data_IF_935074717581
#
_entry.id   IF_935074717581
#
_cell.length_a   1.000
_cell.length_b   1.000
_cell.length_c   1.000
_cell.angle_alpha   90.00
_cell.angle_beta   90.00
_cell.angle_gamma   90.00
#
_symmetry.space_group_name_H-M   'P 1'
#
loop_
_entity.id
_entity.type
_entity.pdbx_description
1 polymer ?
#
# COMPACT_ATOMS: atom_id res chain seq x y z
N UNK A 1 3.42 33.61 12.84
CA UNK A 1 4.34 32.70 12.68
C UNK A 1 4.12 31.20 12.70
N UNK A 2 2.59 31.36 12.29
CA UNK A 2 1.44 30.01 12.50
C UNK A 2 0.88 29.40 11.40
N UNK A 3 1.77 29.90 10.17
CA UNK A 3 0.99 29.36 8.94
C UNK A 3 1.50 28.40 7.89
N UNK A 4 2.93 28.53 8.04
CA UNK A 4 3.86 27.36 7.72
C UNK A 4 3.69 25.65 7.81
N UNK A 5 2.78 25.67 8.93
CA UNK A 5 2.82 24.37 9.26
C UNK A 5 1.88 23.28 8.61
N UNK A 6 0.61 24.12 7.66
CA UNK A 6 -0.29 23.45 7.40
C UNK A 6 -0.17 22.74 5.72
N UNK A 7 0.81 23.63 5.00
CA UNK A 7 1.21 22.86 3.81
C UNK A 7 2.43 21.63 3.51
N UNK A 8 2.69 21.02 4.29
CA UNK A 8 3.76 20.06 4.13
C UNK A 8 2.31 18.75 4.37
N UNK A 9 1.41 18.63 4.75
CA UNK A 9 0.74 17.62 5.05
C UNK A 9 -0.20 17.00 3.96
N UNK A 10 0.16 17.55 2.81
CA UNK A 10 -0.62 17.46 1.40
C UNK A 10 0.07 17.27 0.28
N UNK A 11 0.92 16.90 0.33
CA UNK A 11 1.64 16.21 -0.55
C UNK A 11 1.15 14.83 -1.03
N UNK A 12 0.57 14.47 -1.49
CA UNK A 12 -0.14 13.05 -1.86
C UNK A 12 0.66 12.29 -1.96
N UNK A 13 0.47 10.70 -1.20
CA UNK A 13 0.83 9.93 -1.53
C UNK A 13 -0.19 8.88 -2.72
N UNK A 14 0.09 9.14 -3.57
CA UNK A 14 0.23 8.55 -4.85
C UNK A 14 0.81 9.25 -5.94
N UNK A 15 2.44 8.73 -6.11
CA UNK A 15 3.04 7.80 -6.95
C UNK A 15 3.16 7.03 -7.20
N UNK A 16 2.86 5.91 -7.97
CA UNK A 16 3.36 4.62 -7.76
C UNK A 16 4.60 4.72 -6.70
N UNK A 17 4.62 3.97 -6.05
CA UNK A 17 5.67 3.51 -4.93
C UNK A 17 6.86 2.58 -5.58
N UNK A 18 7.17 3.02 -6.57
CA UNK A 18 8.37 2.37 -7.50
C UNK A 18 9.46 3.49 -6.58
N UNK A 19 10.44 3.22 -5.86
CA UNK A 19 11.45 3.75 -6.16
C UNK A 19 12.62 3.69 -7.16
N UNK A 20 11.73 3.52 -8.32
CA UNK A 20 12.22 4.11 -9.39
C UNK A 20 11.40 5.23 -10.37
N UNK A 21 11.36 5.86 -9.53
CA UNK A 21 10.41 6.91 -10.35
C UNK A 21 11.12 7.28 -11.57
N UNK A 22 10.00 6.69 -12.71
CA UNK A 22 9.87 7.34 -13.99
C UNK A 22 8.23 7.38 -14.68
N UNK A 23 7.80 8.33 -15.15
CA UNK A 23 6.63 8.86 -15.79
C UNK A 23 6.86 8.22 -17.10
N UNK A 24 6.28 7.13 -17.51
CA UNK A 24 6.21 6.54 -19.31
C UNK A 24 5.62 8.28 -20.08
N UNK A 25 5.73 9.09 -20.41
CA UNK A 25 5.15 9.30 -21.57
C UNK A 25 5.23 8.93 -22.80
N UNK A 26 3.82 8.21 -23.08
CA UNK A 26 3.50 7.31 -24.32
C UNK A 26 3.43 8.33 -25.48
N UNK A 27 4.42 8.57 -26.03
CA UNK A 27 4.52 9.27 -27.48
C UNK A 27 4.08 7.84 -28.72
N UNK A 28 3.27 7.90 -29.31
CA UNK A 28 2.96 6.78 -30.33
C UNK A 28 3.69 7.34 -31.70
N UNK A 29 4.63 6.53 -31.82
CA UNK A 29 5.08 6.06 -33.35
C UNK A 29 5.46 4.67 -33.65
N UNK A 30 4.71 4.57 -34.85
CA UNK A 30 4.50 3.12 -35.49
C UNK A 30 6.00 2.83 -36.10
N UNK A 31 6.81 1.34 -35.95
CA UNK A 31 7.87 1.04 -36.20
C UNK A 31 8.11 -0.04 -35.70
N UNK A 32 7.90 -1.05 -36.55
CA UNK A 32 8.74 -2.27 -35.68
C UNK A 32 10.15 -1.88 -35.63
N UNK A 33 10.72 -2.73 -34.62
CA UNK A 33 11.98 -4.08 -34.36
C UNK A 33 11.49 -4.54 -32.92
N UNK A 34 12.11 -5.69 -33.09
CA UNK A 34 12.30 -6.45 -32.07
C UNK A 34 13.16 -6.84 -31.38
N UNK A 35 13.58 -5.54 -30.83
CA UNK A 35 14.27 -5.74 -29.32
C UNK A 35 14.18 -6.73 -28.04
N UNK A 36 15.21 -7.52 -27.72
CA UNK A 36 14.86 -8.65 -26.77
C UNK A 36 14.86 -7.51 -25.31
N UNK A 37 14.13 -7.85 -24.59
CA UNK A 37 13.97 -6.95 -23.04
C UNK A 37 14.76 -7.22 -22.08
N UNK A 38 16.45 -6.44 -22.29
CA UNK A 38 16.70 -6.09 -21.72
C UNK A 38 16.38 -5.25 -20.76
N UNK A 39 15.82 -5.40 -19.59
CA UNK A 39 15.53 -4.39 -18.83
C UNK A 39 16.76 -3.66 -18.08
N UNK A 40 17.30 -2.37 -18.71
CA UNK A 40 18.23 -1.77 -18.27
C UNK A 40 17.50 -1.40 -16.92
N UNK A 41 18.91 -1.87 -15.97
CA UNK A 41 18.61 -2.05 -14.48
C UNK A 41 19.01 -0.42 -14.44
N UNK A 42 18.26 0.42 -13.51
CA UNK A 42 18.36 1.43 -13.65
C UNK A 42 18.97 1.80 -12.08
N UNK A 43 20.86 2.45 -12.23
CA UNK A 43 21.53 2.29 -10.88
C UNK A 43 20.41 3.35 -9.77
N UNK A 44 20.47 3.02 -8.41
CA UNK A 44 19.61 3.62 -7.65
C UNK A 44 20.39 4.81 -7.39
N UNK A 45 19.96 5.79 -7.10
CA UNK A 45 20.69 7.22 -6.68
C UNK A 45 21.03 7.23 -5.18
N UNK A 46 22.06 7.80 -4.68
CA UNK A 46 22.48 7.74 -3.32
C UNK A 46 21.65 7.58 -1.75
N UNK A 47 20.77 8.34 -2.50
CA UNK A 47 19.20 8.45 -1.10
C UNK A 47 18.56 7.01 -1.41
N UNK A 48 18.27 6.65 -2.25
CA UNK A 48 17.25 5.19 -2.25
C UNK A 48 18.58 4.36 -1.83
N UNK A 49 20.28 4.19 -2.14
CA UNK A 49 21.04 3.39 -1.27
C UNK A 49 21.17 3.11 0.27
N UNK A 50 21.19 4.56 0.56
CA UNK A 50 20.99 5.02 1.63
C UNK A 50 19.45 4.34 2.21
N UNK A 51 18.74 4.63 1.95
CA UNK A 51 16.97 3.81 2.03
C UNK A 51 17.74 2.08 2.33
N UNK A 52 18.07 1.57 1.24
CA UNK A 52 18.22 0.28 1.09
C UNK A 52 18.84 -0.45 2.68
N UNK A 53 20.29 0.54 2.52
CA UNK A 53 21.22 -0.04 3.76
C UNK A 53 20.63 0.10 5.03
N UNK A 54 19.73 1.38 5.32
CA UNK A 54 18.71 1.33 6.52
C UNK A 54 17.47 0.36 6.76
N UNK A 55 17.17 -0.34 5.31
CA UNK A 55 16.30 -1.21 5.35
C UNK A 55 17.07 -2.59 5.85
N UNK A 56 18.16 -3.07 5.42
CA UNK A 56 18.78 -4.23 5.41
C UNK A 56 19.00 -3.93 7.06
N UNK A 57 19.61 -3.14 7.55
CA UNK A 57 20.32 -2.66 8.72
C UNK A 57 18.96 -3.23 10.17
N UNK A 58 17.94 -2.42 9.72
CA UNK A 58 16.83 -2.80 10.18
C UNK A 58 15.96 -4.39 10.60
N UNK A 59 16.34 -4.89 9.28
CA UNK A 59 15.72 -6.07 9.03
C UNK A 59 16.55 -7.20 9.63
N UNK A 60 18.51 -7.10 10.06
CA UNK A 60 18.91 -7.55 10.91
C UNK A 60 18.38 -7.56 12.65
N UNK A 61 17.92 -6.45 12.69
CA UNK A 61 17.47 -6.56 13.87
C UNK A 61 15.65 -7.21 14.18
N UNK A 62 15.47 -7.26 13.45
CA UNK A 62 13.95 -8.51 13.25
C UNK A 62 14.31 -9.59 13.63
N UNK A 63 15.10 -9.94 12.20
CA UNK A 63 15.23 -11.40 12.27
C UNK A 63 15.90 -12.09 13.49
N UNK A 64 16.89 -11.11 14.01
CA UNK A 64 17.68 -11.50 15.21
C UNK A 64 16.78 -11.48 16.40
N UNK A 65 15.49 -11.00 15.89
CA UNK A 65 14.46 -10.60 17.26
C UNK A 65 13.64 -11.55 17.39
N UNK A 66 13.25 -12.55 15.97
CA UNK A 66 12.34 -13.12 15.91
C UNK A 66 12.81 -14.33 15.78
N UNK A 67 13.81 -14.61 15.62
CA UNK A 67 14.68 -15.87 15.33
C UNK A 67 14.77 -16.73 16.49
N UNK A 68 14.98 -16.00 17.58
CA UNK A 68 14.65 -16.35 18.73
C UNK A 68 13.35 -17.11 19.22
N UNK A 69 11.99 -16.91 18.26
CA UNK A 69 10.42 -17.56 18.56
C UNK A 69 10.55 -18.04 17.50
N UNK A 70 11.56 -18.56 16.73
CA UNK A 70 11.20 -19.72 15.76
C UNK A 70 10.50 -19.21 14.42
N UNK A 71 10.65 -17.63 14.41
CA UNK A 71 9.99 -17.47 13.31
C UNK A 71 11.11 -16.60 12.13
N UNK A 72 11.22 -16.69 10.74
CA UNK A 72 11.87 -16.06 9.70
C UNK A 72 11.16 -15.34 9.07
N UNK A 73 11.97 -14.52 8.45
CA UNK A 73 11.43 -13.08 7.66
C UNK A 73 12.31 -12.86 5.80
N UNK A 74 12.80 -14.54 5.77
CA UNK A 74 13.51 -14.82 4.51
C UNK A 74 12.55 -14.33 3.13
N UNK A 75 10.79 -14.28 3.09
CA UNK A 75 10.34 -13.59 2.35
C UNK A 75 10.60 -12.21 2.52
N UNK A 76 10.78 -11.49 3.46
CA UNK A 76 10.92 -10.24 3.24
C UNK A 76 12.16 -9.85 3.24
N UNK A 77 13.44 -10.65 3.33
CA UNK A 77 14.89 -10.23 2.53
C UNK A 77 14.86 -10.39 1.02
N UNK A 78 13.81 -10.91 0.44
CA UNK A 78 13.76 -11.37 -0.95
C UNK A 78 12.84 -10.25 -1.22
N UNK A 79 11.59 -9.76 -0.61
CA UNK A 79 10.72 -8.66 -0.97
C UNK A 79 11.79 -7.42 -1.12
N UNK A 80 12.57 -7.24 -0.37
CA UNK A 80 13.57 -5.89 0.31
C UNK A 80 15.13 -6.34 -1.33
N UNK A 81 14.91 -7.65 -1.84
CA UNK A 81 15.88 -7.69 -2.62
C UNK A 81 15.38 -7.08 -4.00
N UNK A 82 14.16 -8.19 -4.09
CA UNK A 82 13.31 -7.63 -5.15
C UNK A 82 13.05 -6.08 -5.77
N UNK A 83 12.71 -5.47 -4.55
CA UNK A 83 12.07 -3.65 -4.47
C UNK A 83 13.13 -2.94 -4.64
N UNK A 84 14.44 -3.61 -4.66
CA UNK A 84 15.98 -2.95 -4.97
C UNK A 84 15.82 -3.11 -6.75
N UNK A 85 15.21 -4.24 -7.37
CA UNK A 85 15.49 -4.33 -8.88
C UNK A 85 16.74 -5.55 -8.15
N UNK A 86 17.11 -5.79 -7.50
CA UNK A 86 18.18 -7.11 -7.25
C UNK A 86 18.18 -8.63 -7.89
N UNK A 87 16.93 -8.51 -7.91
CA UNK A 87 16.22 -10.00 -8.27
C UNK A 87 14.81 -9.89 -9.51
N UNK A 88 14.77 -10.43 -10.50
CA UNK A 88 13.71 -10.40 -11.23
C UNK A 88 12.37 -10.84 -10.17
N UNK A 89 11.42 -9.91 -10.27
CA UNK A 89 9.90 -9.90 -9.99
C UNK A 89 9.42 -11.55 -10.60
N UNK A 90 8.80 -11.86 -9.54
CA UNK A 90 8.24 -13.65 -9.43
C UNK A 90 7.41 -13.69 -11.18
N UNK A 91 7.07 -15.15 -11.33
CA UNK A 91 6.43 -15.55 -12.88
C UNK A 91 4.73 -15.15 -11.94
N UNK A 92 4.07 -14.56 -12.94
CA UNK A 92 2.46 -14.14 -12.45
C UNK A 92 2.04 -15.46 -13.20
N UNK A 93 1.20 -16.67 -12.38
CA UNK A 93 0.72 -17.81 -12.87
C UNK A 93 -0.86 -17.50 -12.70
N UNK A 94 -1.52 -16.81 -12.31
CA UNK A 94 -3.09 -16.34 -11.82
C UNK A 94 -3.37 -15.21 -13.27
N UNK A 95 -4.58 -15.60 -14.10
CA UNK A 95 -4.96 -14.34 -14.66
C UNK A 95 -5.24 -13.12 -13.93
N UNK A 96 -4.63 -12.41 -14.62
CA UNK A 96 -5.24 -10.80 -14.18
C UNK A 96 -4.57 -9.98 -12.50
N UNK A 97 -3.50 -11.26 -11.96
CA UNK A 97 -2.49 -10.77 -11.36
C UNK A 97 -1.50 -10.23 -11.55
N UNK A 98 -1.42 -8.92 -11.09
CA UNK A 98 -0.41 -7.74 -11.67
C UNK A 98 0.67 -7.50 -10.20
N UNK A 99 1.28 -8.26 -9.51
CA UNK A 99 1.83 -7.63 -8.60
C UNK A 99 3.12 -6.97 -9.39
N UNK A 100 3.48 -5.95 -8.14
CA UNK A 100 4.70 -4.79 -8.60
C UNK A 100 6.45 -5.91 -8.18
N UNK A 101 7.10 -5.22 -8.03
CA UNK A 101 8.86 -5.36 -7.37
C UNK A 101 8.14 -5.79 -5.59
N UNK A 102 7.26 -5.09 -5.43
CA UNK A 102 6.83 -4.46 -3.68
C UNK A 102 6.05 -6.08 -3.33
N UNK A 103 6.60 -7.18 -4.00
CA UNK A 103 5.68 -8.95 -3.66
C UNK A 103 6.50 -9.42 -2.85
N UNK A 104 5.38 -10.06 -2.05
CA UNK A 104 6.00 -11.37 -1.38
C UNK A 104 5.26 -12.64 -1.47
N UNK A 105 6.86 -13.38 -1.74
CA UNK A 105 6.50 -15.20 -2.30
C UNK A 105 5.50 -15.57 -1.88
N UNK A 106 4.89 -16.50 -2.41
CA UNK A 106 4.25 -17.96 -1.78
C UNK A 106 3.01 -17.31 -1.05
N UNK A 107 2.47 -16.05 -1.12
CA UNK A 107 1.44 -15.64 -0.46
C UNK A 107 0.31 -15.96 -1.68
N UNK A 108 -1.04 -17.25 -1.39
CA UNK A 108 -2.07 -17.47 -1.55
C UNK A 108 -2.70 -15.85 -2.57
N UNK A 109 -2.60 -16.41 -4.19
CA UNK A 109 -3.29 -14.93 -5.00
C UNK A 109 -5.22 -15.22 -5.18
N UNK A 110 -6.08 -14.43 -4.74
CA UNK A 110 -7.25 -14.78 -5.12
C UNK A 110 -7.74 -13.11 -5.65
N UNK A 111 -8.73 -13.12 -6.80
CA UNK A 111 -9.56 -12.02 -6.85
C UNK A 111 -10.30 -11.47 -5.12
N UNK A 112 -11.24 -12.27 -5.18
CA UNK A 112 -11.85 -12.54 -3.71
C UNK A 112 -11.64 -13.30 -2.74
N UNK A 113 -11.73 -12.64 -1.24
CA UNK A 113 -11.52 -13.73 -0.49
C UNK A 113 -13.18 -13.76 0.31
N UNK A 114 -13.44 -15.62 0.11
CA UNK A 114 -15.00 -15.73 1.45
C UNK A 114 -14.37 -15.42 2.83
N UNK A 115 -14.84 -14.18 3.17
CA UNK A 115 -14.79 -14.11 4.70
C UNK A 115 -15.11 -15.30 6.06
N UNK A 116 -16.57 -15.67 5.28
CA UNK A 116 -17.53 -16.29 5.41
C UNK A 116 -16.99 -18.04 6.25
N UNK A 117 -16.23 -18.47 4.58
CA UNK A 117 -16.05 -19.81 4.52
C UNK A 117 -14.55 -20.07 5.69
N UNK A 118 -13.84 -19.09 5.71
CA UNK A 118 -12.51 -18.87 6.18
C UNK A 118 -12.81 -18.19 7.37
N UNK A 119 -13.42 -18.20 8.66
CA UNK A 119 -13.60 -17.77 9.64
C UNK A 119 -12.30 -17.80 10.70
N UNK A 120 -11.41 -18.97 10.41
CA UNK A 120 -10.18 -19.12 10.89
C UNK A 120 -9.28 -18.21 10.89
N UNK A 121 -9.41 -18.20 9.25
CA UNK A 121 -7.94 -16.82 9.60
C UNK A 121 -8.88 -14.99 9.35
N UNK A 122 -10.07 -15.03 9.55
CA UNK A 122 -10.58 -14.06 9.26
C UNK A 122 -11.59 -13.81 10.95
N UNK A 123 -11.16 -13.71 11.74
CA UNK A 123 -12.12 -14.22 12.96
C UNK A 123 -12.83 -13.16 13.50
N UNK A 124 -12.42 -11.78 13.35
CA UNK A 124 -12.79 -10.57 13.11
C UNK A 124 -14.20 -10.06 12.49
N UNK A 125 -14.56 -10.87 10.94
CA UNK A 125 -15.09 -10.33 9.73
C UNK A 125 -16.67 -10.41 10.49
N UNK A 126 -16.89 -11.58 10.92
CA UNK A 126 -18.49 -12.14 11.29
C UNK A 126 -19.45 -10.84 12.06
N UNK A 127 -18.35 -10.52 13.51
CA UNK A 127 -18.52 -9.57 14.27
C UNK A 127 -18.54 -8.71 13.63
N UNK A 128 -17.92 -7.91 12.79
CA UNK A 128 -17.81 -6.76 11.98
C UNK A 128 -19.08 -6.48 10.98
N UNK A 129 -19.54 -7.66 10.79
CA UNK A 129 -20.62 -7.56 9.69
C UNK A 129 -21.83 -7.55 10.77
N UNK A 130 -22.28 -8.29 11.67
CA UNK A 130 -23.18 -8.39 12.80
C UNK A 130 -23.05 -6.58 13.74
N UNK A 131 -22.04 -6.32 13.36
CA UNK A 131 -22.21 -4.56 13.92
C UNK A 131 -21.96 -3.86 13.36
N UNK A 132 -22.31 -4.00 11.60
CA UNK A 132 -22.15 -3.01 10.85
C UNK A 132 -22.94 -1.76 10.82
N UNK A 133 -24.28 -2.43 11.66
CA UNK A 133 -25.66 -1.09 11.89
C UNK A 133 -24.74 0.12 12.70
N UNK A 134 -24.07 -0.01 14.07
CA UNK A 134 -23.08 1.02 14.45
C UNK A 134 -22.63 1.45 13.52
N UNK A 135 -21.87 1.45 12.16
CA UNK A 135 -20.92 2.17 11.55
C UNK A 135 -21.66 2.86 10.59
N UNK A 136 -22.86 2.10 10.38
CA UNK A 136 -23.67 3.20 8.92
C UNK A 136 -24.71 3.85 9.54
N UNK A 137 -25.05 4.01 11.16
CA UNK A 137 -25.57 4.56 11.73
C UNK A 137 -24.95 6.17 12.21
N UNK A 138 -23.93 5.71 12.42
CA UNK A 138 -22.66 7.16 12.88
C UNK A 138 -22.49 7.92 11.70
N UNK A 139 -22.24 6.67 10.56
CA UNK A 139 -21.83 7.47 8.65
C UNK A 139 -23.00 8.49 8.74
N UNK A 140 -24.02 7.78 8.39
CA UNK A 140 -25.55 8.21 8.25
C UNK A 140 -25.37 9.68 8.65
N UNK A 141 -25.82 9.80 10.26
CA UNK A 141 -25.80 11.07 10.58
C UNK A 141 -24.21 12.44 11.12
N UNK A 142 -23.44 11.44 9.74
CA UNK A 142 -22.38 12.76 9.77
C UNK A 142 -22.28 13.12 8.60
N UNK A 143 -22.36 12.27 7.44
CA UNK A 143 -22.76 12.41 6.00
C UNK A 143 -23.13 13.46 5.81
N UNK A 144 -24.25 14.39 5.66
CA UNK A 144 -24.80 15.18 5.79
C UNK A 144 -23.65 16.88 5.50
N UNK A 145 -22.92 16.73 6.19
CA UNK A 145 -21.67 17.27 6.03
C UNK A 145 -20.59 16.73 5.27
N UNK A 146 -21.07 17.53 3.88
CA UNK A 146 -20.22 16.99 2.54
C UNK A 146 -18.51 17.69 2.80
N UNK A 147 -18.28 18.44 3.70
CA UNK A 147 -17.31 19.35 3.76
C UNK A 147 -16.25 18.24 4.18
N UNK A 148 -16.89 17.11 5.25
CA UNK A 148 -15.71 15.76 5.71
C UNK A 148 -14.91 15.09 4.45
N UNK A 149 -16.01 15.11 3.57
CA UNK A 149 -14.95 14.65 2.41
C UNK A 149 -14.29 15.25 1.50
N UNK A 150 -14.56 17.02 1.39
CA UNK A 150 -13.43 17.65 0.73
C UNK A 150 -12.19 18.09 1.34
N UNK A 151 -12.03 18.02 2.86
CA UNK A 151 -11.18 18.11 3.58
C UNK A 151 -9.98 17.10 3.09
N UNK A 152 -9.98 15.68 2.85
CA UNK A 152 -8.99 14.65 2.39
C UNK A 152 -9.01 14.29 1.37
N UNK A 153 -9.79 15.27 -0.05
CA UNK A 153 -9.83 14.87 -1.24
C UNK A 153 -8.67 14.97 -1.78
N UNK A 154 -7.14 15.16 -1.15
CA UNK A 154 -5.47 14.93 -2.08
C UNK A 154 -5.40 13.68 -2.86
N UNK A 155 -6.30 12.76 -2.60
CA UNK A 155 -6.04 11.00 -3.46
C UNK A 155 -6.86 11.20 -4.73
N UNK A 156 -6.59 12.77 -5.10
CA UNK A 156 -6.76 12.63 -7.04
C UNK A 156 -5.90 12.31 -7.31
N UNK A 157 -5.19 10.63 -7.42
CA UNK A 157 -4.68 10.41 -8.47
C UNK A 157 -5.63 10.17 -10.02
N UNK A 158 -4.51 10.56 -11.30
CA UNK A 158 -5.20 10.32 -12.13
C UNK A 158 -5.74 8.84 -12.45
N UNK A 159 -5.44 7.75 -11.52
CA UNK A 159 -6.62 6.71 -11.67
C UNK A 159 -7.61 6.66 -10.83
N UNK A 160 -7.91 6.92 -9.98
CA UNK A 160 -9.14 7.56 -8.67
C UNK A 160 -10.01 8.28 -9.66
N UNK A 161 -9.60 9.22 -10.22
CA UNK A 161 -10.64 10.44 -10.62
C UNK A 161 -11.07 11.62 -9.57
N UNK A 162 -12.08 12.52 -10.08
CA UNK A 162 -12.48 13.53 -9.74
C UNK A 162 -13.51 12.84 -8.74
N UNK A 163 -14.35 11.64 -9.38
CA UNK A 163 -15.60 11.41 -8.15
C UNK A 163 -15.26 10.31 -7.27
N UNK A 164 -13.54 10.33 -6.95
CA UNK A 164 -13.34 9.20 -5.71
C UNK A 164 -13.15 10.58 -4.59
N UNK A 165 -13.87 9.77 -3.10
CA UNK A 165 -13.25 10.96 -2.02
C UNK A 165 -12.72 10.34 -1.05
N UNK A 166 -12.23 10.60 0.44
CA UNK A 166 -12.44 9.39 1.30
C UNK A 166 -12.33 10.18 2.74
N UNK A 167 -12.55 9.88 3.76
CA UNK A 167 -11.96 10.01 5.01
C UNK A 167 -11.53 9.33 5.82
N UNK A 168 -10.04 9.51 5.71
CA UNK A 168 -9.30 8.46 7.28
C UNK A 168 -9.43 8.63 7.88
N UNK A 169 -9.41 7.36 8.50
CA UNK A 169 -9.44 7.12 10.31
C UNK A 169 -8.24 6.57 10.25
N UNK A 170 -7.02 6.12 9.93
CA UNK A 170 -5.91 5.34 9.99
C UNK A 170 -5.11 5.07 9.08
N UNK A 171 -3.63 5.30 9.35
CA UNK A 171 -3.13 4.97 8.37
C UNK A 171 -1.16 4.28 8.94
N UNK A 172 -0.62 4.14 8.41
CA UNK A 172 0.87 3.24 9.34
C UNK A 172 1.00 2.84 10.74
N UNK A 173 -0.34 2.72 10.89
CA UNK A 173 -1.08 2.46 12.39
C UNK A 173 -1.05 3.56 13.68
N UNK A 174 -0.80 4.48 12.81
CA UNK A 174 -1.50 6.27 13.36
C UNK A 174 -3.01 6.55 13.61
N UNK A 175 -3.62 6.57 14.36
CA UNK A 175 -5.46 7.19 14.47
C UNK A 175 -5.20 8.51 13.63
N UNK A 176 -5.89 9.07 12.94
CA UNK A 176 -6.03 10.56 13.05
C UNK A 176 -7.15 10.94 13.97
N UNK A 177 -6.39 11.79 14.86
CA UNK A 177 -6.87 12.68 16.30
C UNK A 177 -8.42 13.00 16.21
N UNK A 178 -8.41 13.87 14.41
CA UNK A 178 -9.82 14.59 14.35
C UNK A 178 -10.86 13.74 13.51
N UNK A 179 -10.56 13.04 13.19
CA UNK A 179 -11.60 12.01 12.31
C UNK A 179 -12.43 11.37 13.19
N UNK A 180 -11.19 10.57 14.50
CA UNK A 180 -11.99 9.22 15.48
C UNK A 180 -13.11 10.08 16.58
N UNK A 181 -12.54 11.65 16.41
CA UNK A 181 -13.63 12.52 17.20
C UNK A 181 -15.09 12.58 16.49
N UNK A 182 -15.09 12.26 15.61
CA UNK A 182 -16.21 13.05 14.44
C UNK A 182 -16.23 11.51 14.25
N UNK A 183 -15.60 9.75 14.02
CA UNK A 183 -16.70 8.93 14.01
C UNK A 183 -15.96 7.98 15.27
N UNK A 184 -16.31 8.01 16.80
CA UNK A 184 -16.19 7.52 17.75
C UNK A 184 -16.06 6.07 17.91
N UNK A 185 -17.68 5.31 18.11
CA UNK A 185 -18.33 4.46 18.10
C UNK A 185 -17.69 3.07 16.91
N UNK A 186 -17.18 3.86 15.50
CA UNK A 186 -16.67 3.24 14.29
C UNK A 186 -15.19 2.91 14.80
N UNK A 187 -14.56 3.39 15.47
CA UNK A 187 -13.11 3.96 16.18
C UNK A 187 -12.91 3.05 16.99
N UNK A 188 -13.58 2.83 18.24
CA UNK A 188 -14.13 2.01 19.32
C UNK A 188 -14.13 0.01 18.88
N UNK A 189 -15.14 -0.13 17.93
CA UNK A 189 -15.51 -0.98 17.42
C UNK A 189 -14.30 -1.61 16.39
N UNK A 190 -13.46 -0.44 15.64
CA UNK A 190 -12.48 -1.62 14.90
C UNK A 190 -11.31 -1.78 16.01
N UNK A 191 -11.42 -1.02 16.98
CA UNK A 191 -10.24 -1.49 18.23
C UNK A 191 -10.25 -2.20 18.65
N UNK A 192 -11.86 -2.83 19.04
CA UNK A 192 -12.05 -4.06 19.52
C UNK A 192 -11.90 -5.05 19.21
N UNK A 193 -12.37 -5.44 17.89
CA UNK A 193 -11.97 -6.36 16.90
C UNK A 193 -10.56 -6.58 16.49
N UNK A 194 -9.55 -5.89 17.00
CA UNK A 194 -8.32 -6.51 16.53
C UNK A 194 -7.95 -7.29 15.44
N UNK A 195 -8.30 -5.94 14.32
CA UNK A 195 -8.46 -6.33 13.02
C UNK A 195 -6.76 -6.20 12.62
N UNK A 196 -6.20 -6.89 12.02
CA UNK A 196 -4.55 -7.12 11.44
C UNK A 196 -4.42 -6.02 10.96
N UNK A 197 -4.61 -4.51 11.01
CA UNK A 197 -4.63 -3.44 9.79
C UNK A 197 -3.39 -3.28 9.45
N UNK A 198 -2.95 -3.05 7.97
CA UNK A 198 -2.07 -2.92 7.29
C UNK A 198 -2.05 -1.15 7.04
N UNK A 199 -0.31 -1.16 6.55
CA UNK A 199 0.03 0.52 6.46
C UNK A 199 -0.98 1.38 5.54
N UNK A 200 -1.51 0.74 4.72
CA UNK A 200 -2.62 1.53 4.17
C UNK A 200 -4.62 1.78 5.06
N UNK A 201 -4.39 1.24 6.30
CA UNK A 201 -4.77 1.18 6.96
C UNK A 201 -6.77 1.39 6.57
N UNK A 202 -7.30 2.39 7.25
CA UNK A 202 -8.94 2.81 7.19
C UNK A 202 -9.31 3.64 6.85
N UNK A 203 -10.46 3.86 6.03
CA UNK A 203 -10.75 5.57 5.79
C UNK A 203 -12.74 5.03 5.10
N UNK A 204 -13.17 6.19 5.22
CA UNK A 204 -14.67 5.92 4.97
C UNK A 204 -14.03 6.36 3.14
N UNK A 205 -14.62 5.78 2.06
CA UNK A 205 -14.29 5.78 1.05
C UNK A 205 -16.00 6.51 -0.03
N UNK A 206 -16.29 7.64 -0.70
CA UNK A 206 -17.17 7.94 -1.28
C UNK A 206 -17.10 7.89 -3.02
N UNK A 207 -17.53 7.38 -3.99
CA UNK A 207 -18.02 7.12 -5.54
C UNK A 207 -19.11 8.32 -5.98
N UNK A 208 -18.43 9.28 -6.08
CA UNK A 208 -19.35 10.17 -6.93
C UNK A 208 -20.89 9.35 -7.35
N UNK A 209 -21.81 10.27 -8.15
CA UNK A 209 -22.76 9.62 -9.28
C UNK A 209 -22.00 9.54 -10.51
N UNK A 210 -22.26 8.40 -11.51
CA UNK A 210 -22.21 8.38 -12.76
C UNK A 210 -20.52 8.39 -12.55
N UNK A 211 -19.92 8.02 -12.03
CA UNK A 211 -18.01 8.01 -11.68
C UNK A 211 -17.55 6.21 -11.53
N UNK A 212 -16.25 6.04 -11.93
CA UNK A 212 -15.73 4.80 -11.53
C UNK A 212 -14.24 5.37 -11.27
N UNK A 213 -13.70 4.26 -10.86
CA UNK A 213 -11.67 4.08 -10.94
C UNK A 213 -11.95 3.43 -11.74
N UNK A 214 -10.59 4.03 -12.72
CA UNK A 214 -10.38 2.91 -13.83
C UNK A 214 -9.35 1.84 -13.29
N UNK A 215 -9.23 0.75 -14.47
CA UNK A 215 -8.64 -0.44 -14.14
C UNK A 215 -7.04 0.14 -13.71
N UNK A 216 -6.83 -0.73 -12.20
CA UNK A 216 -5.49 -0.33 -11.87
C UNK A 216 -5.17 -1.53 -11.37
N UNK A 217 -4.12 -2.25 -10.60
CA UNK A 217 -3.43 -2.54 -10.03
C UNK A 217 -2.29 -1.88 -8.56
N UNK A 218 -2.81 -2.38 -6.95
CA UNK A 218 -1.93 -2.03 -6.31
C UNK A 218 -0.53 -2.40 -5.97
N UNK A 219 -0.40 -3.31 -6.49
CA UNK A 219 1.02 -4.36 -7.04
C UNK A 219 1.21 -4.65 -5.83
N UNK A 220 0.61 -5.16 -4.25
CA UNK A 220 1.18 -5.54 -3.21
C UNK A 220 0.36 -6.45 -2.51
N UNK A 221 0.80 -7.76 -3.02
CA UNK A 221 -0.03 -9.41 -2.64
C UNK A 221 0.00 -9.56 -0.72
N UNK A 222 0.50 -8.68 -0.31
CA UNK A 222 0.68 -9.06 1.01
C UNK A 222 -0.11 -7.98 1.66
N UNK A 223 -1.48 -6.81 1.47
CA UNK A 223 -2.43 -6.48 1.23
C UNK A 223 -3.39 -6.80 0.97
N UNK A 224 -4.71 -7.25 1.98
CA UNK A 224 -6.14 -7.25 1.18
C UNK A 224 -6.59 -6.31 2.11
N UNK A 225 -7.82 -5.85 0.76
CA UNK A 225 -9.18 -4.63 1.55
C UNK A 225 -10.31 -5.37 1.62
N UNK A 226 -10.95 -4.73 2.65
CA UNK A 226 -12.12 -5.12 2.69
C UNK A 226 -13.05 -4.10 2.92
N UNK A 227 -14.33 -3.89 1.76
CA UNK A 227 -15.09 -2.81 1.71
C UNK A 227 -16.64 -3.24 2.45
N UNK A 228 -16.86 -2.63 3.33
CA UNK A 228 -18.22 -2.54 4.45
C UNK A 228 -19.18 -1.57 3.35
N UNK A 229 -20.19 -1.86 2.58
CA UNK A 229 -21.15 -1.73 2.12
C UNK A 229 -21.96 -0.65 3.55
N UNK A 230 -22.26 0.78 2.96
CA UNK A 230 -22.67 1.66 4.13
C UNK A 230 -24.09 2.40 3.39
N UNK A 231 -24.00 2.42 2.03
CA UNK A 231 -24.57 2.85 1.04
C UNK A 231 -24.06 2.31 -0.44
N UNK A 232 -25.03 1.86 -1.09
CA UNK A 232 -25.03 1.23 -2.22
C UNK A 232 -26.02 1.17 -3.17
N UNK A 233 -25.88 2.27 -3.79
CA UNK A 233 -26.93 2.51 -5.07
C UNK A 233 -27.20 0.99 -6.15
N UNK A 234 -28.12 0.79 -6.90
CA UNK A 234 -28.29 -0.22 -7.76
C UNK A 234 -27.16 0.04 -9.30
N UNK A 235 -26.53 -0.90 -9.36
CA UNK A 235 -25.87 -1.19 -10.10
C UNK A 235 -25.01 -0.69 -10.16
N UNK A 236 -24.27 -0.40 -8.71
CA UNK A 236 -23.10 -0.09 -8.61
C UNK A 236 -22.00 -1.45 -8.80
N UNK A 237 -20.40 -1.62 -9.33
CA UNK A 237 -20.22 -2.36 -9.57
C UNK A 237 -18.80 -2.33 -9.03
N UNK A 238 -17.93 -3.79 -8.80
CA UNK A 238 -16.27 -3.84 -8.78
C UNK A 238 -15.67 -5.10 -9.60
N UNK A 239 -14.67 -4.96 -10.19
CA UNK A 239 -14.52 -5.99 -11.14
C UNK A 239 -12.80 -5.93 -10.45
N UNK A 240 -12.54 -7.14 -10.40
CA UNK A 240 -10.76 -7.68 -10.05
C UNK A 240 -10.68 -8.62 -10.86
N UNK A 241 -9.96 -9.14 -11.18
CA UNK A 241 -9.24 -9.91 -12.20
C UNK A 241 -10.42 -9.86 -13.28
N UNK A 242 -10.80 -11.01 -13.54
CA UNK A 242 -12.21 -11.66 -14.30
C UNK A 242 -13.22 -11.65 -13.68
N UNK A 243 -13.46 -11.62 -12.51
CA UNK A 243 -14.42 -11.33 -11.34
C UNK A 243 -14.99 -10.10 -11.23
N UNK A 244 -16.41 -10.30 -11.49
CA UNK A 244 -17.56 -9.26 -11.07
C UNK A 244 -18.18 -9.07 -9.34
N UNK A 245 -18.07 -8.17 -9.05
CA UNK A 245 -19.47 -8.27 -8.02
C UNK A 245 -19.93 -7.18 -7.36
N UNK A 246 -20.99 -6.63 -6.69
CA UNK A 246 -21.76 -5.78 -6.19
C UNK A 246 -21.16 -5.82 -4.63
N UNK A 247 -21.12 -4.59 -4.00
CA UNK A 247 -21.40 -5.01 -2.82
C UNK A 247 -22.77 -4.46 -1.89
N UNK A 248 -23.24 -5.12 -0.81
CA UNK A 248 -24.35 -5.30 0.14
C UNK A 248 -24.05 -4.18 0.94
N UNK A 249 -25.39 -3.53 1.60
CA UNK A 249 -25.34 -3.10 2.64
C UNK A 249 -24.76 -4.02 4.03
N UNK A 250 -23.75 -3.33 4.62
CA UNK A 250 -23.44 -4.40 5.96
C UNK A 250 -22.87 -5.41 5.78
N UNK A 251 -22.37 -5.83 4.41
CA UNK A 251 -21.57 -6.95 4.16
C UNK A 251 -19.86 -6.63 3.60
N UNK A 252 -19.37 -7.70 3.91
CA UNK A 252 -17.51 -7.29 3.92
C UNK A 252 -17.16 -8.02 1.98
N UNK A 253 -17.54 -6.59 1.42
CA UNK A 253 -16.28 -7.81 0.29
C UNK A 253 -15.14 -7.35 0.56
N UNK A 254 -14.11 -8.63 0.02
CA UNK A 254 -12.79 -8.79 0.06
C UNK A 254 -12.02 -9.22 -1.17
N UNK A 255 -11.14 -8.00 -1.38
CA UNK A 255 -10.51 -8.46 -2.33
C UNK A 255 -8.81 -8.07 -2.51
N UNK A 256 -8.05 -8.82 -3.28
CA UNK A 256 -6.73 -8.31 -3.26
C UNK A 256 -6.12 -7.74 -4.53
N UNK A 257 -6.19 -6.46 -3.65
CA UNK A 257 -5.41 -5.60 -4.88
C UNK A 257 -4.67 -5.18 -5.65
N UNK A 258 -3.40 -6.94 -5.55
CA UNK A 258 -2.42 -6.93 -6.53
C UNK A 258 -3.11 -7.52 -7.63
N UNK A 259 -4.72 -7.61 -7.69
CA UNK A 259 -5.05 -8.07 -9.37
C UNK A 259 -5.68 -6.60 -9.95
N UNK A 260 -5.68 -6.45 -11.13
CA UNK A 260 -6.03 -5.48 -12.13
C UNK A 260 -7.83 -5.30 -11.47
N UNK A 261 -7.74 -4.07 -11.31
CA UNK A 261 -9.08 -3.87 -10.47
C UNK A 261 -10.27 -2.42 -11.13
N UNK A 262 -11.07 -2.48 -10.73
CA UNK A 262 -11.84 -1.56 -11.11
C UNK A 262 -13.46 -1.26 -10.78
N UNK A 263 -13.81 -0.08 -10.12
CA UNK A 263 -15.31 -0.27 -10.12
C UNK A 263 -16.07 1.09 -10.75
N UNK A 264 -16.92 1.09 -10.63
CA UNK A 264 -18.11 1.86 -11.40
C UNK A 264 -19.73 2.29 -10.60
N UNK A 265 -20.20 3.53 -10.55
CA UNK A 265 -21.31 3.94 -9.99
C UNK A 265 -21.97 4.28 -10.88
N UNK A 266 -23.21 3.90 -11.65
CA UNK A 266 -23.57 4.51 -12.88
C UNK A 266 -25.02 5.13 -12.29
N UNK A 267 -25.35 5.15 -10.80
CA UNK A 267 -26.15 5.63 -10.40
C UNK A 267 -26.11 7.18 -10.24
N UNK A 268 -27.86 7.68 -10.10
CA UNK A 268 -27.73 9.14 -9.66
C UNK A 268 -27.34 9.60 -7.89
N UNK A 269 -27.09 8.90 -7.02
CA UNK A 269 -26.49 8.45 -5.32
C UNK A 269 -25.05 8.24 -5.70
N UNK A 270 -24.76 9.09 -4.74
CA UNK A 270 -23.51 8.71 -4.01
C UNK A 270 -23.21 7.21 -3.52
N UNK A 271 -21.79 6.82 -3.64
CA UNK A 271 -21.78 5.14 -3.20
C UNK A 271 -20.82 5.42 -2.09
N UNK A 272 -20.80 4.65 -0.79
CA UNK A 272 -20.16 4.52 -0.05
C UNK A 272 -19.75 3.45 0.69
N UNK A 273 -18.63 3.32 0.86
CA UNK A 273 -17.97 1.93 1.37
C UNK A 273 -16.90 2.39 2.55
N UNK A 274 -16.81 1.62 3.87
CA UNK A 274 -15.54 1.48 4.73
C UNK A 274 -14.60 0.52 3.78
N UNK A 275 -13.44 1.19 3.52
CA UNK A 275 -12.52 0.54 3.34
C UNK A 275 -11.37 0.07 4.46
N UNK A 276 -11.30 -0.81 4.45
CA UNK A 276 -10.11 -1.93 5.42
C UNK A 276 -9.28 -2.31 4.72
N UNK A 277 -7.86 -1.92 4.68
CA UNK A 277 -6.75 -2.25 4.33
C UNK A 277 -5.84 -3.27 5.86
N UNK A 278 -6.01 -4.68 5.68
CA UNK A 278 -5.32 -5.29 6.46
C UNK A 278 -4.23 -6.33 5.62
N UNK A 279 -3.35 -6.87 6.69
CA UNK A 279 -2.24 -7.83 6.37
C UNK A 279 -2.59 -8.97 5.84
N UNK A 280 -1.81 -9.69 4.69
CA UNK A 280 -2.60 -11.04 4.14
C UNK A 280 -2.46 -11.90 5.44
N UNK A 281 -3.28 -12.90 5.65
CA UNK A 281 -3.69 -13.66 6.74
C UNK A 281 -2.03 -14.91 6.64
N UNK A 282 -1.60 -15.04 5.58
CA UNK A 282 -0.51 -16.18 5.75
C UNK A 282 0.99 -15.25 5.92
N UNK A 283 0.58 -13.87 5.96
CA UNK A 283 2.10 -13.46 6.96
C UNK A 283 2.57 -13.61 8.24
N UNK A 284 3.72 -14.49 8.65
CA UNK A 284 3.96 -14.45 10.03
C UNK A 284 3.63 -12.94 10.45
N UNK A 285 3.68 -13.20 12.36
CA UNK A 285 4.45 -11.79 13.05
C UNK A 285 5.75 -10.96 12.46
N UNK A 286 6.61 -11.86 12.66
CA UNK A 286 7.88 -11.21 11.49
C UNK A 286 7.86 -10.62 11.19
N UNK A 287 7.42 -11.61 9.82
CA UNK A 287 7.37 -10.45 8.45
C UNK A 287 6.38 -9.53 7.82
N UNK A 288 5.51 -9.33 8.81
CA UNK A 288 4.53 -8.12 9.31
C UNK A 288 5.16 -7.04 9.78
N UNK A 289 6.42 -7.32 11.20
CA UNK A 289 6.87 -6.12 11.33
C UNK A 289 7.54 -5.86 10.75
N UNK A 290 8.69 -6.81 9.70
CA UNK A 290 9.71 -6.50 8.73
C UNK A 290 8.67 -5.21 7.60
N UNK A 291 7.82 -5.85 6.72
CA UNK A 291 7.17 -4.90 6.36
C UNK A 291 6.83 -3.49 6.95
N UNK A 292 6.33 -3.12 7.88
CA UNK A 292 5.53 -2.25 9.11
C UNK A 292 6.86 -1.23 9.16
N UNK A 293 8.08 -2.11 9.41
CA UNK A 293 9.01 -1.48 9.41
C UNK A 293 9.85 -0.41 7.96
N UNK A 294 9.56 -1.06 6.97
CA UNK A 294 9.85 -0.84 5.70
C UNK A 294 9.29 0.58 5.24
N UNK A 295 8.00 -0.08 5.61
CA UNK A 295 7.03 1.32 5.90
C UNK A 295 7.32 2.35 6.23
N UNK A 296 7.29 2.25 7.37
CA UNK A 296 7.95 3.19 8.20
C UNK A 296 8.75 4.19 8.30
N UNK A 297 9.99 3.69 8.16
CA UNK A 297 11.41 3.99 7.48
C UNK A 297 11.19 4.92 5.87
N UNK A 298 10.46 4.31 4.95
CA UNK A 298 10.44 4.93 3.87
C UNK A 298 8.93 5.97 4.52
N UNK A 299 8.26 6.24 4.91
CA UNK A 299 7.36 7.50 5.34
C UNK A 299 8.90 8.77 6.19
N UNK A 300 9.61 8.06 6.75
CA UNK A 300 10.46 8.70 7.74
C UNK A 300 11.50 9.85 6.46
N UNK A 301 11.74 8.98 5.15
CA UNK A 301 12.87 8.95 4.55
C UNK A 301 11.84 10.60 3.36
N UNK A 302 10.82 10.32 2.99
CA UNK A 302 9.84 11.24 2.44
C UNK A 302 10.10 12.11 3.02
N UNK A 303 9.11 11.97 4.52
CA UNK A 303 9.21 13.32 5.24
C UNK A 303 10.51 13.84 5.52
N UNK A 304 11.42 13.59 5.42
CA UNK A 304 13.02 14.11 5.61
C UNK A 304 13.34 13.98 6.98
N UNK A 305 12.61 13.23 7.76
CA UNK A 305 12.99 13.12 9.32
C UNK A 305 14.33 12.46 9.19
N UNK A 306 14.77 11.73 8.43
CA UNK A 306 16.04 11.40 8.00
C UNK A 306 17.10 11.99 7.76
N UNK A 307 18.19 12.62 7.74
CA UNK A 307 19.08 13.17 7.91
C UNK A 307 19.63 12.20 6.42
N UNK A 308 20.38 12.99 5.19
CA UNK A 308 21.33 12.41 4.91
C UNK A 308 22.29 12.12 5.19
N UNK A 309 22.79 10.57 4.58
CA UNK A 309 24.46 10.15 4.58
C UNK A 309 25.08 9.44 3.43
N UNK A 310 25.95 10.01 2.95
CA UNK A 310 26.47 8.93 1.93
C UNK A 310 26.24 7.18 2.41
N UNK A 311 26.10 6.79 1.06
CA UNK A 311 26.22 5.16 1.14
C UNK A 311 27.46 4.40 1.29
N UNK A 312 27.45 3.43 2.81
CA UNK A 312 28.44 3.27 3.20
C UNK A 312 29.06 2.41 2.16
N UNK A 313 28.19 1.64 1.19
CA UNK A 313 28.90 1.35 0.37
C UNK A 313 30.11 2.17 -0.98
N UNK A 314 29.57 3.27 -1.17
CA UNK A 314 30.27 4.36 -2.18
C UNK A 314 31.33 5.41 -1.05
N UNK A 315 31.71 4.79 0.05
CA UNK A 315 32.66 5.20 1.37
C UNK A 315 33.49 4.15 1.16
N UNK A 316 33.42 3.08 1.28
CA UNK A 316 33.94 1.53 0.85
C UNK A 316 34.69 1.63 -0.47
N UNK A 317 34.06 2.00 -1.71
CA UNK A 317 34.54 2.05 -2.48
C UNK A 317 35.84 3.49 -2.88
N UNK A 318 35.52 4.66 -2.25
CA UNK A 318 36.13 5.43 -2.73
C UNK A 318 37.33 5.36 -1.50
N UNK A 319 37.11 4.83 -0.13
CA UNK A 319 38.51 4.13 0.64
C UNK A 319 39.64 3.45 0.03
N UNK A 320 38.75 2.63 -0.95
CA UNK A 320 39.29 0.72 -1.82
C UNK A 320 40.43 1.53 -2.94
N UNK A 321 39.76 2.84 -3.56
CA UNK A 321 40.76 3.10 -4.80
C UNK A 321 41.78 4.16 -4.20
N UNK A 322 41.20 4.29 -2.67
CA UNK A 322 42.47 5.29 -2.20
C UNK A 322 43.80 4.76 -2.00
N UNK A 323 43.71 3.54 -1.20
CA UNK A 323 44.44 2.66 -0.99
C UNK A 323 45.45 1.86 -2.58
N UNK A 324 44.64 1.60 -3.02
CA UNK A 324 45.07 1.35 -4.48
C UNK A 324 46.09 2.55 -5.16
N UNK A 325 45.84 3.54 -5.09
CA UNK A 325 46.27 4.89 -5.63
C UNK A 325 47.67 4.39 -4.49
N UNK A 326 47.28 4.41 -3.43
CA UNK A 326 49.10 4.31 -2.49
C UNK A 326 49.67 2.66 -2.93
N UNK A 327 49.54 1.95 -3.23
CA UNK A 327 50.34 0.95 -3.69
C UNK A 327 50.68 1.06 -5.37
N UNK A 328 50.18 1.82 -6.18
CA UNK A 328 50.84 2.24 -7.31
C UNK A 328 52.24 2.80 -7.01
N UNK A 329 52.01 3.79 -6.01
CA UNK A 329 53.03 4.55 -5.94
C UNK A 329 54.55 4.03 -5.09
N UNK A 330 54.27 3.03 -4.34
CA UNK A 330 55.25 2.41 -4.24
C UNK A 330 55.78 0.56 -4.83
N UNK A 331 55.00 0.26 -5.59
CA UNK A 331 55.34 -0.66 -6.74
C UNK A 331 56.10 -0.18 -8.06
N UNK A 332 56.35 1.60 -8.33
CA UNK A 332 56.90 1.92 -9.37
C UNK A 332 58.52 2.29 -9.44
N UNK A 333 59.31 1.15 -9.22
CA UNK A 333 60.98 1.05 -9.68
C UNK A 333 60.86 -0.46 -10.35
#
# INVERSE_FOLDING_TARGET
MHLLWLLLATVGYNLPLSITGFQSNAVSTTGAAKSSPLSVMQALTERQMQFWEDVEDGLDDIENFYAKKGQSIDRIRQFSKSAQSKVPPPTVTVAGHEPSEEHVNGLTARPFWDLSEEKVLFPWAAELEENAHVIQEEFEAKILNKELFSADSIWQNQVMGSGWSAIRLQRLGIWNSENIKIFPKTYELLRKLKIPLAVRGVCFARQAPGSGVAPHSDGRNFILTSHLGLQVPEGCWINVGEEKKTWEVGKLTTLDTSFSHSTGNPSQEDRHVLIIDFWHPELSEAERAGLEFVYDLRNKFESGAVPFRKPRSLQEEEEGMGLGGLWKTFTGN
#
